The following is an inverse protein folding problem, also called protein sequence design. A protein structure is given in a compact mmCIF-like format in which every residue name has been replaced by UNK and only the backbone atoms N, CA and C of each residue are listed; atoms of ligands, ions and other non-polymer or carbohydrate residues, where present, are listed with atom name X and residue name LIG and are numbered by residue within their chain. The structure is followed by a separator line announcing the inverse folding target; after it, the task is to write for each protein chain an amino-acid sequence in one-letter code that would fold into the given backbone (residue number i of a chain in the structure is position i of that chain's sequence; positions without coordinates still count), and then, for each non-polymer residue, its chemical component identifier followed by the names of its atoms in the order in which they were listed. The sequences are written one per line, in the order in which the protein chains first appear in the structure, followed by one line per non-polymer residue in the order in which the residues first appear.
data_IF_199166172965
#
_entry.id   IF_199166172965
#
_cell.length_a   1.000
_cell.length_b   1.000
_cell.length_c   1.000
_cell.angle_alpha   90.00
_cell.angle_beta   90.00
_cell.angle_gamma   90.00
#
_symmetry.space_group_name_H-M   'P 1'
#
loop_
_entity.id
_entity.type
_entity.pdbx_description
1 polymer ?
#
# COMPACT_ATOMS: atom_id res chain seq x y z
N UNK A 1 -3.62 -9.98 -12.40
CA UNK A 1 -4.24 -9.53 -10.59
C UNK A 1 -4.71 -8.11 -10.96
N UNK A 2 -5.82 -7.95 -10.80
CA UNK A 2 -6.47 -6.37 -11.43
C UNK A 2 -6.32 -5.33 -10.37
N UNK A 3 -6.51 -3.78 -10.76
CA UNK A 3 -6.12 -2.98 -9.68
C UNK A 3 -7.00 -3.08 -8.94
N UNK A 4 -8.55 -3.31 -8.51
CA UNK A 4 -9.12 -3.99 -7.51
C UNK A 4 -8.42 -4.68 -6.57
N UNK A 5 -7.95 -5.63 -7.02
CA UNK A 5 -7.59 -6.90 -5.97
C UNK A 5 -6.40 -6.62 -5.31
N UNK A 6 -5.50 -5.99 -5.88
CA UNK A 6 -4.40 -4.89 -5.37
C UNK A 6 -4.86 -4.22 -4.27
N UNK A 7 -5.41 -3.39 -4.37
CA UNK A 7 -6.28 -2.12 -3.55
C UNK A 7 -6.61 -3.14 -2.70
N UNK A 8 -7.61 -4.18 -2.63
CA UNK A 8 -8.09 -4.90 -1.44
C UNK A 8 -7.49 -5.46 -1.08
N UNK A 9 -6.22 -6.41 -1.10
CA UNK A 9 -4.81 -6.76 -0.18
C UNK A 9 -4.07 -5.46 0.48
N UNK A 10 -3.95 -4.33 0.00
CA UNK A 10 -3.67 -3.33 0.54
C UNK A 10 -4.37 -2.45 1.91
N UNK A 11 -5.73 -2.78 1.69
CA UNK A 11 -6.34 -2.28 2.69
C UNK A 11 -6.80 -3.09 3.79
N UNK A 12 -6.20 -4.14 3.34
CA UNK A 12 -6.51 -5.64 4.48
C UNK A 12 -5.42 -5.17 5.36
N UNK A 13 -4.19 -5.08 4.70
CA UNK A 13 -2.84 -5.23 5.39
C UNK A 13 -3.07 -4.20 5.96
N UNK A 14 -3.25 -2.55 5.92
CA UNK A 14 -3.11 -1.75 6.43
C UNK A 14 -4.29 -1.58 7.33
N UNK A 15 -5.23 -1.89 7.20
CA UNK A 15 -6.16 -2.48 8.47
C UNK A 15 -5.73 -3.18 9.03
N UNK A 16 -5.20 -4.27 9.11
CA UNK A 16 -4.75 -5.09 9.86
C UNK A 16 -3.41 -4.57 10.82
N UNK A 17 -2.95 -3.65 10.30
CA UNK A 17 -1.26 -2.75 10.63
C UNK A 17 -2.04 -2.00 12.19
N UNK A 18 -3.31 -1.36 11.07
CA UNK A 18 -4.00 -0.37 12.43
C UNK A 18 -5.07 -0.97 13.53
N UNK A 19 -5.15 -2.13 13.38
CA UNK A 19 -6.46 -2.39 14.25
C UNK A 19 -7.42 -2.09 13.94
N UNK A 20 -8.48 -1.80 12.57
CA UNK A 20 -8.87 -1.21 12.66
C UNK A 20 -9.81 -2.09 11.54
N UNK A 21 -11.13 -1.96 11.42
CA UNK A 21 -12.03 -2.67 10.47
C UNK A 21 -11.76 -2.03 8.71
N UNK A 22 -11.45 -3.36 8.05
CA UNK A 22 -10.73 -2.63 6.43
C UNK A 22 -11.93 -1.53 5.79
N UNK A 23 -13.12 -2.13 6.59
CA UNK A 23 -14.49 -1.17 5.47
C UNK A 23 -13.78 0.59 5.91
N UNK A 24 -13.35 1.21 6.55
CA UNK A 24 -13.03 2.24 7.03
C UNK A 24 -12.16 2.90 6.25
N UNK A 25 -11.33 2.21 6.24
CA UNK A 25 -10.01 2.35 4.80
C UNK A 25 -10.39 2.93 3.36
N UNK A 26 -10.21 4.50 2.70
CA UNK A 26 -10.24 4.62 1.94
C UNK A 26 -9.35 4.43 1.17
N UNK A 27 -9.29 4.02 -0.32
CA UNK A 27 -8.01 3.98 -0.98
C UNK A 27 -7.55 5.40 -1.52
N UNK A 28 -8.40 6.66 -1.61
CA UNK A 28 -8.18 8.10 -1.84
C UNK A 28 -7.34 8.32 -0.78
N UNK A 29 -7.53 8.12 0.75
CA UNK A 29 -6.85 9.01 1.54
C UNK A 29 -5.58 8.90 1.89
N UNK A 30 -4.72 10.09 2.22
CA UNK A 30 -3.70 9.81 2.28
C UNK A 30 -2.80 8.49 3.17
N UNK A 31 -2.15 7.80 2.95
CA UNK A 31 -1.30 7.03 4.16
C UNK A 31 -1.16 7.89 5.52
N UNK A 32 -1.04 9.08 5.47
CA UNK A 32 -0.44 9.60 6.70
C UNK A 32 -1.56 10.04 7.30
N UNK A 33 -2.71 10.26 6.76
CA UNK A 33 -3.71 10.81 8.16
C UNK A 33 -4.69 9.33 8.31
N UNK A 34 -4.67 8.30 7.25
CA UNK A 34 -4.95 6.81 8.24
C UNK A 34 -3.85 6.59 9.13
N UNK A 35 -3.00 6.97 9.84
CA UNK A 35 -1.96 6.98 11.18
C UNK A 35 -0.84 5.86 10.47
N UNK A 36 -0.20 5.71 9.31
CA UNK A 36 0.47 5.42 8.77
C UNK A 36 1.43 5.99 8.98
N UNK A 37 3.10 5.91 9.92
CA UNK A 37 3.75 6.39 10.14
C UNK A 37 5.20 5.64 9.29
N UNK A 38 5.86 6.17 9.51
CA UNK A 38 7.80 5.67 8.87
C UNK A 38 7.81 4.35 8.80
N UNK A 39 7.73 3.83 10.16
CA UNK A 39 8.01 2.52 10.53
C UNK A 39 6.89 1.77 10.11
N UNK A 40 5.50 2.13 10.04
CA UNK A 40 4.63 0.89 9.50
C UNK A 40 4.61 1.17 8.07
N UNK A 41 5.14 2.10 7.53
CA UNK A 41 4.99 2.34 6.19
C UNK A 41 6.17 1.53 5.55
N UNK A 42 7.45 0.98 6.55
CA UNK A 42 8.28 0.18 6.00
C UNK A 42 7.67 -0.71 6.11
N UNK A 43 7.11 -1.22 6.81
CA UNK A 43 5.96 -2.67 7.24
C UNK A 43 5.61 -3.19 5.88
N UNK A 44 5.07 -2.20 5.45
CA UNK A 44 3.75 -2.03 4.18
C UNK A 44 4.48 -2.45 2.84
N UNK A 45 5.62 -1.73 3.06
CA UNK A 45 6.52 -1.94 1.72
C UNK A 45 7.33 -3.69 1.67
N UNK A 46 7.66 -4.22 2.60
CA UNK A 46 8.03 -5.66 2.99
C UNK A 46 6.91 -6.27 3.01
N UNK A 47 5.58 -5.52 3.12
CA UNK A 47 4.82 -6.92 2.87
C UNK A 47 4.42 -6.76 1.13
N UNK A 48 4.13 -5.91 0.50
CA UNK A 48 4.20 -5.65 -0.66
C UNK A 48 5.62 -6.24 -1.44
N UNK A 49 6.36 -6.14 -1.17
CA UNK A 49 7.69 -7.20 -2.23
C UNK A 49 7.72 -8.71 -1.85
N UNK A 50 6.68 -8.91 -0.40
CA UNK A 50 6.84 -10.64 -0.36
C UNK A 50 5.40 -10.74 -0.65
N UNK A 51 4.42 -9.99 -0.90
CA UNK A 51 3.34 -10.90 -1.67
C UNK A 51 3.34 -10.81 -2.80
N UNK A 52 4.00 -9.86 -3.90
CA UNK A 52 3.52 -9.21 -4.82
C UNK A 52 4.68 -9.86 -5.76
N UNK A 53 6.17 -9.87 -4.89
CA UNK A 53 7.33 -10.45 -5.58
C UNK A 53 8.26 -9.16 -6.35
N UNK A 54 8.24 -8.29 -5.89
CA UNK A 54 8.45 -6.88 -6.59
C UNK A 54 9.83 -6.57 -5.59
N UNK A 55 10.35 -5.82 -6.30
CA UNK A 55 11.72 -4.98 -4.95
C UNK A 55 11.23 -3.30 -5.33
N UNK A 56 10.36 -3.39 -4.83
CA UNK A 56 10.10 -1.34 -4.65
C UNK A 56 10.67 -0.39 -4.42
N UNK A 57 11.73 -1.10 -3.02
CA UNK A 57 12.77 0.03 -2.37
C UNK A 57 13.72 0.58 -3.79
N UNK A 58 14.18 -0.41 -4.52
CA UNK A 58 14.79 -0.36 -5.85
C UNK A 58 14.77 0.12 -6.82
N UNK A 59 13.16 0.21 -7.35
CA UNK A 59 12.15 0.88 -8.13
C UNK A 59 12.69 2.15 -8.79
N UNK A 60 12.77 2.60 -7.65
CA UNK A 60 13.09 4.35 -7.80
C UNK A 60 11.24 4.77 -7.25
N UNK A 61 11.30 4.46 -6.15
CA UNK A 61 9.44 5.02 -6.04
C UNK A 61 9.57 6.55 -6.05
N UNK A 62 8.55 7.65 -6.23
CA UNK A 62 8.41 8.37 -6.12
C UNK A 62 7.46 8.60 -4.74
N UNK A 63 7.48 10.10 -3.79
CA UNK A 63 6.71 10.36 -2.32
C UNK A 63 5.10 10.23 -3.26
N UNK A 64 4.91 10.44 -4.61
CA UNK A 64 3.45 10.48 -5.23
C UNK A 64 3.11 9.04 -5.21
N UNK A 65 4.18 8.22 -5.41
CA UNK A 65 3.75 6.71 -5.74
C UNK A 65 3.36 6.07 -4.51
N UNK A 66 3.66 6.29 -3.04
CA UNK A 66 2.81 6.11 -1.91
C UNK A 66 2.19 7.04 -1.44
N UNK A 67 1.92 7.46 -2.27
CA UNK A 67 0.84 8.70 -1.24
C UNK A 67 -0.36 8.21 -0.52
N UNK A 68 -1.21 7.38 -1.39
CA UNK A 68 -2.56 6.52 -1.21
C UNK A 68 -1.96 5.09 -1.36
N UNK A 69 -3.07 4.65 -0.78
CA UNK A 69 -3.75 3.38 -1.43
C UNK A 69 -3.52 2.76 -2.78
N UNK A 70 -4.48 4.01 -3.54
CA UNK A 70 -4.36 3.78 -4.68
C UNK A 70 -3.30 4.35 -5.48
N UNK A 71 -2.27 4.98 -5.23
CA UNK A 71 -1.43 5.07 -6.04
C UNK A 71 0.26 3.93 -6.16
N UNK A 72 -0.20 3.07 -4.83
CA UNK A 72 0.78 2.07 -4.35
C UNK A 72 0.09 1.01 -5.42
N UNK A 73 -1.28 1.18 -5.74
CA UNK A 73 -1.71 0.14 -6.27
C UNK A 73 -1.50 0.42 -8.05
N UNK A 74 -1.80 1.20 -8.27
CA UNK A 74 -1.16 1.68 -9.85
C UNK A 74 0.28 1.43 -9.89
N UNK A 75 0.69 1.57 -8.93
CA UNK A 75 2.33 1.52 -8.92
C UNK A 75 2.73 -0.53 -9.21
N UNK A 76 2.41 -1.22 -8.07
CA UNK A 76 2.11 -2.21 -8.58
C UNK A 76 1.65 -2.99 -9.37
N UNK A 77 0.52 -2.36 -9.98
CA UNK A 77 0.43 -2.81 -11.44
C UNK A 77 0.78 -2.55 -12.81
N UNK A 78 2.01 -1.58 -12.53
CA UNK A 78 2.39 -1.12 -13.68
C UNK A 78 4.05 -2.31 -13.14
N UNK A 79 4.36 -2.45 -12.25
CA UNK A 79 5.62 -3.11 -12.34
C UNK A 79 5.40 -4.51 -12.46
N UNK A 80 4.17 -5.08 -12.16
CA UNK A 80 3.76 -6.41 -12.48
C UNK A 80 2.69 -6.33 -14.01
#
# INVERSE_FOLDING_TARGET
MTMKDIEEKLIREVAAMLSVDPSIITPDAPLHTLGIDSLRFVELLVFIEKTFNLNLIESGLTREDFYTIRSLASCISRMG
#
